data_IF_923821654861
#
_entry.id   IF_923821654861
#
_cell.length_a   1.000
_cell.length_b   1.000
_cell.length_c   1.000
_cell.angle_alpha   90.00
_cell.angle_beta   90.00
_cell.angle_gamma   90.00
#
_symmetry.space_group_name_H-M   'P 1'
#
loop_
_entity.id
_entity.type
_entity.pdbx_description
1 polymer ?
#
# COMPACT_ATOMS: atom_id res chain seq x y z
N UNK A 1 22.97 -14.59 13.44
CA UNK A 1 21.94 -14.66 14.98
C UNK A 1 23.06 -13.10 15.29
N UNK A 2 21.60 -12.68 15.52
CA UNK A 2 21.61 -11.33 16.83
C UNK A 2 22.37 -11.62 18.21
N UNK A 3 23.25 -11.35 19.07
CA UNK A 3 23.18 -11.46 20.42
C UNK A 3 22.21 -10.73 21.55
N UNK A 4 21.53 -9.53 20.50
CA UNK A 4 20.31 -8.08 20.78
C UNK A 4 19.30 -8.53 20.18
N UNK A 5 18.09 -8.30 20.93
CA UNK A 5 17.15 -8.42 20.52
C UNK A 5 16.62 -7.01 19.36
N UNK A 6 16.33 -6.95 18.07
CA UNK A 6 16.34 -5.89 17.30
C UNK A 6 14.62 -4.78 17.85
N UNK A 7 13.87 -5.36 18.84
CA UNK A 7 12.66 -4.97 19.15
C UNK A 7 12.90 -4.22 20.65
N UNK A 8 13.75 -5.24 21.62
CA UNK A 8 13.66 -4.61 22.81
C UNK A 8 15.14 -4.39 23.30
N UNK A 9 16.18 -4.44 22.55
CA UNK A 9 17.06 -4.50 22.61
C UNK A 9 18.28 -5.24 24.04
N UNK A 10 17.12 -5.93 24.18
CA UNK A 10 17.50 -7.14 25.65
C UNK A 10 18.73 -8.36 24.72
N UNK A 11 19.47 -8.88 25.71
CA UNK A 11 20.33 -9.91 24.64
C UNK A 11 19.63 -11.34 24.88
N UNK A 12 19.72 -11.84 23.92
CA UNK A 12 19.27 -13.53 23.52
C UNK A 12 19.85 -14.24 23.05
N UNK A 13 20.00 -15.26 24.34
CA UNK A 13 20.96 -16.36 24.48
C UNK A 13 19.52 -17.75 23.62
N UNK A 14 18.63 -17.44 23.14
CA UNK A 14 17.92 -18.68 22.90
C UNK A 14 16.90 -18.13 21.82
N UNK A 15 15.98 -19.31 21.05
CA UNK A 15 15.31 -18.93 19.68
C UNK A 15 14.92 -17.73 19.64
N UNK A 16 14.15 -17.04 20.73
CA UNK A 16 13.11 -16.34 20.74
C UNK A 16 13.63 -15.57 22.68
N UNK A 17 13.68 -14.21 22.20
CA UNK A 17 13.84 -13.19 23.24
C UNK A 17 12.74 -13.16 24.41
N UNK A 18 13.38 -13.19 25.05
CA UNK A 18 12.13 -14.06 26.98
C UNK A 18 11.46 -12.99 26.85
N UNK A 19 11.66 -11.31 26.76
CA UNK A 19 11.13 -10.28 27.07
C UNK A 19 9.75 -10.44 25.84
N UNK A 20 10.24 -9.97 24.77
CA UNK A 20 9.07 -9.70 23.81
C UNK A 20 8.60 -10.60 22.52
N UNK A 21 9.34 -11.65 22.72
CA UNK A 21 9.05 -12.44 22.19
C UNK A 21 9.74 -13.34 20.26
N UNK A 22 10.23 -12.02 20.09
CA UNK A 22 10.95 -12.22 19.08
C UNK A 22 12.08 -13.34 18.44
N UNK A 23 11.88 -13.66 17.66
CA UNK A 23 12.52 -14.58 16.73
C UNK A 23 13.99 -14.47 16.57
N UNK A 24 15.10 -15.04 16.94
CA UNK A 24 16.72 -14.55 16.81
C UNK A 24 17.23 -15.01 15.92
N UNK A 25 16.18 -15.61 14.68
CA UNK A 25 16.88 -15.72 13.13
C UNK A 25 16.22 -14.70 12.29
N UNK A 26 15.91 -13.41 12.97
CA UNK A 26 15.66 -12.45 12.19
C UNK A 26 16.69 -12.26 10.98
N UNK A 27 16.42 -12.68 9.28
CA UNK A 27 17.47 -12.61 8.50
C UNK A 27 16.41 -10.87 7.87
N UNK A 28 17.44 -10.49 7.11
CA UNK A 28 17.00 -9.38 5.87
C UNK A 28 15.72 -10.00 5.29
N UNK A 29 14.83 -9.36 5.24
CA UNK A 29 13.64 -9.34 4.47
C UNK A 29 14.00 -9.95 3.04
N UNK A 30 13.05 -11.13 3.62
CA UNK A 30 13.44 -12.16 1.84
C UNK A 30 11.62 -12.80 1.51
N UNK A 31 11.02 -12.89 0.58
CA UNK A 31 9.66 -13.02 0.04
C UNK A 31 9.63 -14.83 -0.28
N UNK A 32 10.78 -15.23 0.19
CA UNK A 32 10.55 -16.89 0.04
C UNK A 32 10.04 -17.02 1.60
N UNK A 33 11.10 -16.41 2.58
CA UNK A 33 10.84 -16.89 3.99
C UNK A 33 9.30 -16.80 4.23
N UNK A 34 9.23 -15.37 3.94
CA UNK A 34 7.65 -14.54 4.56
C UNK A 34 6.73 -15.97 3.84
N UNK A 35 6.62 -16.13 2.80
CA UNK A 35 5.28 -16.79 2.25
C UNK A 35 5.48 -18.50 3.04
N UNK A 36 6.89 -18.92 3.44
CA UNK A 36 6.93 -20.12 4.04
C UNK A 36 6.73 -20.37 5.39
N UNK A 37 6.81 -18.99 5.98
CA UNK A 37 6.88 -18.95 7.63
C UNK A 37 5.99 -18.10 8.54
N UNK A 38 5.52 -16.71 7.56
CA UNK A 38 4.87 -16.26 7.94
C UNK A 38 3.14 -15.59 7.64
N UNK A 39 3.31 -16.02 6.27
CA UNK A 39 1.79 -16.26 5.75
C UNK A 39 0.59 -17.18 6.06
N UNK A 40 1.22 -18.59 6.70
CA UNK A 40 0.89 -19.78 7.09
C UNK A 40 0.39 -19.19 8.32
N UNK A 41 1.36 -19.00 9.00
CA UNK A 41 1.09 -19.00 10.60
C UNK A 41 0.69 -17.57 11.59
N UNK A 42 0.56 -16.57 10.74
CA UNK A 42 0.30 -14.75 10.68
C UNK A 42 -1.25 -14.65 10.93
N UNK A 43 -2.03 -15.56 10.42
CA UNK A 43 -3.61 -15.56 10.23
C UNK A 43 -4.64 -15.41 11.11
N UNK A 44 -3.84 -15.86 12.26
CA UNK A 44 -4.66 -16.47 13.29
C UNK A 44 -5.12 -15.53 14.76
N UNK A 45 -3.62 -14.58 14.68
CA UNK A 45 -3.44 -13.81 16.29
C UNK A 45 -3.85 -12.51 15.64
N UNK A 46 -5.08 -12.14 15.65
CA UNK A 46 -5.43 -10.94 15.47
C UNK A 46 -5.28 -9.76 16.77
N UNK A 47 -5.26 -9.83 17.57
CA UNK A 47 -5.96 -9.41 18.88
C UNK A 47 -5.41 -7.77 19.24
N UNK A 48 -3.95 -7.39 19.23
CA UNK A 48 -3.29 -6.75 19.27
C UNK A 48 -2.72 -5.80 18.56
N UNK A 49 -1.76 -6.33 17.50
CA UNK A 49 -1.00 -5.81 16.60
C UNK A 49 -1.89 -5.01 15.37
N UNK A 50 -2.93 -5.40 15.18
CA UNK A 50 -3.58 -4.49 14.16
C UNK A 50 -3.95 -2.96 15.21
N UNK A 51 -4.25 -3.09 15.67
CA UNK A 51 -4.47 -1.59 16.38
C UNK A 51 -3.14 -0.99 16.33
N UNK A 52 -2.07 -1.42 17.32
CA UNK A 52 -1.19 -1.37 17.22
C UNK A 52 -0.70 -0.73 15.45
N UNK A 53 -0.21 -1.34 14.66
CA UNK A 53 0.01 -1.18 12.94
C UNK A 53 -1.02 0.03 12.58
N UNK A 54 -2.31 -0.21 12.84
CA UNK A 54 -3.28 1.14 12.30
C UNK A 54 -2.63 2.56 12.66
N UNK A 55 -2.40 2.69 14.27
CA UNK A 55 -2.08 3.75 15.21
C UNK A 55 -0.67 4.03 13.88
N UNK A 56 -0.21 3.01 14.05
CA UNK A 56 1.48 3.70 13.52
C UNK A 56 1.57 3.96 12.12
N UNK A 57 0.63 3.46 11.25
CA UNK A 57 0.23 3.90 9.87
C UNK A 57 0.02 5.18 9.54
N UNK A 58 -0.61 5.78 10.16
CA UNK A 58 -1.72 6.80 10.39
C UNK A 58 -0.88 7.87 11.30
N UNK A 59 0.35 7.80 12.47
CA UNK A 59 0.91 8.93 12.65
C UNK A 59 2.70 8.90 12.54
N UNK A 60 3.28 7.77 12.03
CA UNK A 60 4.65 7.78 11.97
C UNK A 60 4.63 6.83 10.44
N UNK A 61 4.36 6.65 9.41
CA UNK A 61 3.79 5.70 8.44
C UNK A 61 5.44 5.23 7.87
N UNK A 62 6.19 6.09 7.33
CA UNK A 62 7.57 5.37 6.82
C UNK A 62 8.14 5.37 8.13
N UNK A 63 8.25 5.45 8.94
CA UNK A 63 9.02 5.50 10.36
C UNK A 63 9.03 3.70 10.90
N UNK A 64 7.59 3.93 11.15
CA UNK A 64 7.07 2.31 11.21
C UNK A 64 7.15 1.23 10.47
N UNK A 65 6.94 1.07 8.93
CA UNK A 65 7.30 0.73 8.02
C UNK A 65 9.06 0.43 8.10
N UNK A 66 9.79 1.08 7.71
CA UNK A 66 10.82 0.95 8.39
C UNK A 66 11.41 0.13 8.91
N UNK A 67 10.85 0.18 10.43
CA UNK A 67 11.24 -0.55 11.83
C UNK A 67 10.68 -2.22 11.41
N UNK A 68 9.80 -2.52 10.93
CA UNK A 68 9.11 -3.62 10.32
C UNK A 68 10.64 -4.59 9.38
N UNK A 69 10.72 -3.50 8.15
CA UNK A 69 11.85 -4.23 6.90
C UNK A 69 12.76 -4.21 7.88
N UNK A 70 13.47 -3.35 8.82
CA UNK A 70 14.60 -3.28 9.57
C UNK A 70 14.55 -4.63 10.88
N UNK A 71 13.19 -5.66 10.97
CA UNK A 71 12.87 -6.63 11.65
C UNK A 71 12.70 -6.36 13.04
N UNK A 72 11.74 -5.25 13.38
CA UNK A 72 11.17 -4.91 14.80
C UNK A 72 10.09 -5.60 14.51
N UNK A 73 9.82 -6.29 14.40
CA UNK A 73 8.03 -7.41 13.77
C UNK A 73 6.74 -7.57 14.62
N UNK A 74 7.39 -7.95 15.88
CA UNK A 74 6.63 -8.54 17.10
C UNK A 74 5.33 -7.43 17.41
N UNK A 75 5.48 -6.35 17.00
CA UNK A 75 3.79 -5.43 17.59
C UNK A 75 3.20 -5.20 15.76
N UNK A 76 3.93 -5.45 14.93
CA UNK A 76 3.12 -5.35 13.68
C UNK A 76 2.29 -6.63 13.25
N UNK A 77 0.99 -5.96 12.36
CA UNK A 77 0.42 -6.68 11.94
C UNK A 77 0.72 -7.31 10.32
N UNK A 78 0.46 -8.28 10.56
CA UNK A 78 0.82 -8.72 8.74
C UNK A 78 0.22 -8.07 7.57
N UNK A 79 1.06 -7.14 7.13
CA UNK A 79 0.18 -6.66 6.04
C UNK A 79 0.07 -7.30 4.63
N UNK A 80 -0.25 -8.50 4.73
CA UNK A 80 -0.66 -9.14 3.41
C UNK A 80 -2.43 -9.19 4.33
N UNK A 81 -2.32 -10.06 5.86
CA UNK A 81 -3.78 -10.03 6.68
C UNK A 81 -4.47 -8.30 6.63
N UNK A 82 -3.70 -7.67 6.65
CA UNK A 82 -4.21 -5.80 6.83
C UNK A 82 -4.90 -5.54 4.98
N UNK A 83 -4.56 -6.09 4.02
CA UNK A 83 -4.74 -6.15 2.70
C UNK A 83 -6.18 -6.98 2.46
N UNK A 84 -5.87 -8.15 3.09
CA UNK A 84 -6.81 -9.23 3.06
C UNK A 84 -8.28 -8.49 3.87
N UNK A 85 -7.92 -8.47 5.08
CA UNK A 85 -9.03 -7.62 5.83
C UNK A 85 -10.09 -6.19 5.07
N UNK A 86 -9.04 -5.59 5.27
CA UNK A 86 -9.12 -4.26 4.03
C UNK A 86 -9.90 -4.49 2.74
N UNK A 87 -9.58 -5.47 2.43
CA UNK A 87 -10.42 -5.57 0.36
C UNK A 87 -11.88 -6.24 1.03
N UNK A 88 -11.96 -7.05 2.08
CA UNK A 88 -13.38 -7.70 2.68
C UNK A 88 -14.07 -6.88 3.00
N UNK A 89 -13.59 -6.07 3.99
CA UNK A 89 -14.30 -4.81 4.94
C UNK A 89 -14.91 -3.84 3.21
N UNK A 90 -13.86 -3.35 2.38
CA UNK A 90 -14.61 -2.23 1.29
C UNK A 90 -15.91 -2.87 0.82
N UNK A 91 -15.12 -4.44 0.46
CA UNK A 91 -16.44 -5.09 -0.80
C UNK A 91 -17.49 -5.06 0.36
N UNK A 92 -17.32 -5.23 1.69
CA UNK A 92 -18.96 -5.39 2.53
C UNK A 92 -19.49 -3.67 2.55
N UNK A 93 -18.85 -2.61 2.44
CA UNK A 93 -19.23 -1.49 2.64
C UNK A 93 -20.04 -0.94 1.42
N UNK A 94 -18.86 -1.26 0.07
CA UNK A 94 -19.11 -1.04 -1.18
C UNK A 94 -20.84 -1.60 -1.74
N UNK A 95 -20.83 -2.67 -1.21
CA UNK A 95 -22.46 -3.65 -1.44
C UNK A 95 -23.36 -2.66 -1.15
N UNK A 96 -23.36 -2.51 0.42
CA UNK A 96 -24.49 -1.88 1.45
C UNK A 96 -24.52 -0.24 0.87
N UNK A 97 -23.40 0.28 0.23
CA UNK A 97 -23.21 1.80 0.12
C UNK A 97 -24.38 1.99 -1.15
N UNK A 98 -24.80 1.39 -2.07
CA UNK A 98 -25.49 1.15 -3.54
C UNK A 98 -24.69 1.91 -4.14
N UNK A 99 -23.04 2.27 -4.09
CA UNK A 99 -22.30 3.17 -4.79
C UNK A 99 -22.64 3.03 -6.09
N UNK A 100 -23.18 3.75 -7.20
CA UNK A 100 -22.63 3.40 -8.86
C UNK A 100 -21.36 4.29 -9.05
N UNK A 101 -20.13 3.67 -9.17
CA UNK A 101 -19.16 4.16 -9.89
C UNK A 101 -19.20 4.38 -11.05
N UNK A 102 -20.16 4.19 -11.83
CA UNK A 102 -20.84 4.33 -13.47
C UNK A 102 -20.96 6.02 -12.65
N UNK A 103 -21.85 6.70 -11.92
CA UNK A 103 -22.16 8.14 -12.17
C UNK A 103 -20.79 9.19 -12.32
N UNK A 104 -19.39 8.57 -12.07
CA UNK A 104 -18.31 9.59 -11.35
C UNK A 104 -17.91 9.34 -12.91
N UNK A 105 -18.10 8.72 -14.25
CA UNK A 105 -17.48 9.03 -15.00
C UNK A 105 -18.16 9.58 -16.07
N UNK A 106 -18.45 10.76 -16.31
CA UNK A 106 -18.95 11.33 -17.63
C UNK A 106 -19.40 10.51 -19.08
N UNK A 107 -20.27 10.82 -19.52
CA UNK A 107 -20.41 9.60 -20.69
C UNK A 107 -19.25 10.20 -21.70
N UNK A 108 -18.79 11.33 -21.71
CA UNK A 108 -17.37 11.87 -22.68
C UNK A 108 -16.29 10.82 -22.41
N UNK A 109 -16.02 11.14 -20.74
CA UNK A 109 -15.15 10.04 -20.25
C UNK A 109 -15.39 8.37 -20.60
N UNK A 110 -16.34 8.21 -20.47
CA UNK A 110 -16.56 6.25 -20.34
C UNK A 110 -16.37 6.43 -21.97
N UNK A 111 -16.29 7.30 -23.21
CA UNK A 111 -16.31 6.99 -24.45
C UNK A 111 -14.73 6.99 -24.57
N UNK A 112 -14.10 8.37 -23.56
CA UNK A 112 -12.45 7.70 -23.81
C UNK A 112 -11.76 6.18 -22.97
N UNK A 113 -12.82 5.67 -22.63
CA UNK A 113 -12.08 4.46 -21.52
C UNK A 113 -11.78 3.57 -22.86
N UNK A 114 -10.86 2.61 -22.90
CA UNK A 114 -10.47 1.28 -22.94
C UNK A 114 -11.14 0.47 -22.12
N UNK A 115 -10.85 -1.03 -23.09
CA UNK A 115 -11.38 -1.79 -22.25
C UNK A 115 -10.45 -2.34 -21.21
N UNK A 116 -9.48 -2.35 -21.27
CA UNK A 116 -8.19 -1.76 -20.09
C UNK A 116 -8.46 -1.41 -18.84
N UNK A 117 -8.98 -0.26 -19.35
CA UNK A 117 -9.45 0.43 -17.75
C UNK A 117 -10.57 0.53 -17.60
N UNK A 118 -11.79 0.65 -18.51
CA UNK A 118 -13.08 -0.47 -18.15
C UNK A 118 -12.80 -1.92 -16.95
N UNK A 119 -11.82 -3.00 -17.72
CA UNK A 119 -11.57 -3.88 -16.48
C UNK A 119 -10.72 -3.33 -15.52
N UNK A 120 -10.10 -2.49 -15.03
CA UNK A 120 -9.56 -1.90 -13.76
C UNK A 120 -10.69 -1.63 -12.99
N UNK A 121 -11.52 -0.97 -13.84
CA UNK A 121 -12.48 -0.47 -12.66
C UNK A 121 -13.29 -1.38 -12.13
N UNK A 122 -13.63 -2.13 -13.42
CA UNK A 122 -14.33 -3.92 -12.64
C UNK A 122 -13.50 -4.78 -11.51
N UNK A 123 -12.64 -4.72 -12.04
CA UNK A 123 -11.63 -5.12 -10.78
C UNK A 123 -11.01 -4.14 -9.80
N UNK A 124 -11.31 -3.30 -9.57
CA UNK A 124 -10.42 -2.06 -8.71
C UNK A 124 -9.75 -2.77 -7.81
N UNK A 125 -10.48 -3.44 -6.85
CA UNK A 125 -9.60 -3.75 -5.97
C UNK A 125 -8.19 -4.97 -6.07
N UNK A 126 -8.64 -5.92 -7.04
CA UNK A 126 -7.47 -6.82 -7.76
C UNK A 126 -6.69 -5.62 -8.53
N UNK A 127 -6.86 -4.64 -8.88
CA UNK A 127 -6.13 -3.55 -9.56
C UNK A 127 -4.94 -2.97 -8.48
N UNK A 128 -5.68 -2.34 -7.47
CA UNK A 128 -4.57 -2.18 -5.99
C UNK A 128 -3.54 -3.04 -5.78
N UNK A 129 -4.20 -4.21 -5.55
CA UNK A 129 -3.05 -5.15 -5.27
C UNK A 129 -2.21 -5.92 -6.51
N UNK A 130 -2.27 -5.32 -7.61
CA UNK A 130 -1.73 -5.08 -8.62
C UNK A 130 -0.86 -4.14 -9.02
N UNK A 131 -1.12 -3.04 -8.65
CA UNK A 131 -0.47 -1.85 -8.79
C UNK A 131 1.28 -2.05 -7.67
N UNK A 132 0.56 -2.89 -6.59
CA UNK A 132 1.83 -3.06 -5.36
C UNK A 132 3.11 -2.96 -6.26
N UNK A 133 3.53 -4.18 -7.09
CA UNK A 133 4.97 -4.82 -7.86
C UNK A 133 5.48 -3.41 -8.81
N UNK A 134 4.74 -2.58 -9.36
CA UNK A 134 5.37 -1.81 -9.73
C UNK A 134 5.68 -0.66 -9.21
N UNK A 135 4.75 -0.31 -8.22
CA UNK A 135 4.81 0.75 -7.01
C UNK A 135 6.04 0.50 -6.61
N UNK A 136 6.64 -0.85 -6.40
CA UNK A 136 7.68 -1.35 -5.67
C UNK A 136 9.20 -1.10 -6.88
N UNK A 137 8.67 -1.32 -8.00
CA UNK A 137 9.83 -0.97 -8.81
C UNK A 137 10.31 0.55 -8.75
N UNK A 138 8.90 1.67 -9.02
CA UNK A 138 9.76 2.93 -8.81
C UNK A 138 10.09 3.44 -7.56
N UNK A 139 9.75 3.26 -6.47
CA UNK A 139 10.21 3.34 -5.22
C UNK A 139 11.70 2.83 -5.37
N UNK A 140 12.29 1.75 -5.61
CA UNK A 140 13.34 0.99 -5.57
C UNK A 140 14.37 2.13 -6.44
N UNK A 141 13.81 2.17 -7.84
CA UNK A 141 14.35 3.13 -8.97
C UNK A 141 14.76 4.08 -8.36
N UNK A 142 13.70 5.51 -7.81
CA UNK A 142 13.75 6.38 -7.16
C UNK A 142 14.84 6.58 -6.02
N UNK A 143 15.06 5.35 -5.09
CA UNK A 143 15.84 5.31 -3.58
C UNK A 143 16.40 4.16 -4.28
N UNK A 144 17.04 4.17 -4.74
CA UNK A 144 18.47 3.23 -5.52
C UNK A 144 19.41 3.31 -4.08
N UNK A 145 19.83 4.23 -3.92
CA UNK A 145 20.87 4.65 -2.68
C UNK A 145 20.93 4.48 -1.33
N UNK A 146 19.43 4.27 -1.44
CA UNK A 146 19.14 3.66 0.06
C UNK A 146 19.53 2.31 0.47
N UNK A 147 19.57 1.84 -0.08
CA UNK A 147 20.35 0.56 -0.07
C UNK A 147 19.29 -0.90 0.40
N UNK A 148 17.58 -0.35 0.01
CA UNK A 148 16.69 -1.78 0.06
C UNK A 148 16.58 -2.12 -0.94
N UNK A 149 16.43 -3.65 -0.84
CA UNK A 149 16.45 -4.83 -2.04
C UNK A 149 14.51 -4.28 -2.03
N UNK A 150 14.49 -5.15 -3.76
CA UNK A 150 12.79 -5.32 -4.34
C UNK A 150 11.92 -6.06 -3.16
N UNK A 151 12.77 -7.00 -2.92
CA UNK A 151 11.47 -7.12 -1.63
C UNK A 151 11.15 -6.85 -0.73
N UNK A 152 11.63 -5.87 0.16
CA UNK A 152 11.69 -4.57 1.16
C UNK A 152 10.76 -3.76 0.46
N UNK A 153 11.25 -2.75 -1.10
CA UNK A 153 10.02 -2.28 -1.54
C UNK A 153 9.06 -2.78 -1.80
N UNK A 154 8.74 -4.00 -2.06
CA UNK A 154 7.25 -4.61 -2.40
C UNK A 154 6.79 -4.87 -0.49
N UNK A 155 7.37 -4.95 0.54
CA UNK A 155 6.68 -5.40 1.52
C UNK A 155 6.10 -3.29 1.76
N UNK A 156 7.26 -2.85 1.53
CA UNK A 156 6.94 -1.10 1.47
C UNK A 156 6.04 -0.84 0.92
N UNK A 157 5.50 -0.77 -0.41
CA UNK A 157 4.34 -0.99 -1.04
C UNK A 157 3.23 -1.28 -0.58
N UNK A 158 3.18 -2.47 -0.05
CA UNK A 158 1.81 -3.26 0.39
C UNK A 158 1.34 -2.64 1.94
N UNK A 159 2.43 -2.04 2.73
CA UNK A 159 1.59 -1.29 3.97
C UNK A 159 0.91 -0.15 3.25
N UNK A 160 1.66 0.74 2.87
CA UNK A 160 1.08 1.67 2.16
C UNK A 160 -0.28 1.41 1.62
N UNK A 161 -0.32 0.81 0.75
CA UNK A 161 -1.51 -0.02 -0.13
C UNK A 161 -2.86 -0.18 1.39
N UNK A 162 -2.44 -0.77 1.53
CA UNK A 162 -2.57 -1.11 3.28
C UNK A 162 -3.86 -0.10 3.89
N UNK A 163 -2.72 1.41 4.22
CA UNK A 163 -3.09 1.88 4.43
C UNK A 163 -4.60 3.17 3.59
N UNK A 164 -3.97 3.33 2.43
CA UNK A 164 -4.80 3.74 1.37
C UNK A 164 -6.06 2.81 1.68
N UNK A 165 -6.41 1.46 1.70
CA UNK A 165 -7.76 0.78 1.82
C UNK A 165 -8.28 1.24 2.94
N UNK A 166 -7.40 0.80 3.96
CA UNK A 166 -8.03 1.34 5.24
C UNK A 166 -8.98 3.07 5.30
N UNK A 167 -7.90 4.29 4.60
CA UNK A 167 -8.50 5.34 4.31
C UNK A 167 -9.93 5.17 3.18
N UNK A 168 -9.78 4.34 2.48
CA UNK A 168 -11.03 4.46 1.45
C UNK A 168 -12.01 3.64 1.93
N UNK A 169 -11.71 2.79 3.11
CA UNK A 169 -13.13 2.42 3.82
C UNK A 169 -13.48 3.66 4.77
N UNK A 170 -12.66 4.04 5.95
CA UNK A 170 -13.14 5.32 6.49
C UNK A 170 -13.93 5.96 5.39
N UNK A 171 -13.72 7.07 4.18
CA UNK A 171 -14.07 7.37 3.29
C UNK A 171 -15.61 6.88 2.71
N UNK A 172 -15.73 5.69 2.38
CA UNK A 172 -16.90 4.62 2.21
C UNK A 172 -17.71 5.28 3.44
N UNK A 173 -17.43 5.03 4.80
CA UNK A 173 -17.94 4.89 5.81
C UNK A 173 -18.38 6.35 5.87
N UNK A 174 -18.01 7.19 5.40
CA UNK A 174 -18.43 8.68 5.92
C UNK A 174 -19.48 9.40 5.13
N UNK A 175 -19.29 8.50 3.09
CA UNK A 175 -20.58 9.01 2.59
C UNK A 175 -21.66 7.83 2.57
N UNK A 176 -21.97 7.11 3.04
CA UNK A 176 -23.29 6.37 3.37
C UNK A 176 -24.20 6.95 4.48
N UNK A 177 -23.68 8.36 4.80
CA UNK A 177 -24.42 9.47 5.52
C UNK A 177 -25.06 10.55 4.50
N UNK A 178 -24.65 10.18 3.21
CA UNK A 178 -25.24 11.13 2.20
C UNK A 178 -25.94 10.74 1.04
N UNK A 179 -26.78 11.61 0.56
CA UNK A 179 -27.27 11.25 -0.61
C UNK A 179 -26.70 10.76 -1.44
N UNK A 180 -26.59 9.50 -2.30
CA UNK A 180 -25.80 9.18 -3.56
C UNK A 180 -26.19 10.33 -4.93
N UNK A 181 -25.28 11.05 -5.32
CA UNK A 181 -25.19 12.23 -6.22
C UNK A 181 -24.17 12.20 -6.63
N UNK A 182 -23.58 12.82 -8.10
CA UNK A 182 -22.71 12.85 -8.51
C UNK A 182 -21.72 14.14 -7.85
N UNK A 183 -21.74 14.70 -7.34
CA UNK A 183 -21.28 15.41 -6.62
C UNK A 183 -20.46 15.03 -5.66
N UNK A 184 -21.35 14.36 -4.64
CA UNK A 184 -20.63 13.57 -2.74
C UNK A 184 -19.76 12.74 -3.83
N UNK A 185 -20.09 11.78 -4.88
CA UNK A 185 -19.24 10.85 -5.87
C UNK A 185 -17.96 11.45 -5.85
N UNK A 186 -17.78 12.77 -6.93
CA UNK A 186 -16.86 13.42 -7.54
C UNK A 186 -15.81 14.10 -6.16
N UNK A 187 -16.70 14.57 -5.17
CA UNK A 187 -16.43 15.00 -3.60
C UNK A 187 -15.32 13.90 -3.35
N UNK A 188 -15.85 12.30 -2.81
CA UNK A 188 -15.35 11.02 -2.81
C UNK A 188 -13.62 11.05 -3.43
N UNK A 189 -13.95 10.90 -4.36
CA UNK A 189 -12.87 10.61 -5.63
C UNK A 189 -11.69 11.51 -5.55
N UNK A 190 -12.00 12.81 -5.76
CA UNK A 190 -11.01 13.93 -5.37
C UNK A 190 -10.55 14.00 -3.13
N UNK A 191 -10.93 13.33 -2.37
CA UNK A 191 -10.73 13.63 -1.78
C UNK A 191 -10.23 12.17 -0.82
N UNK A 192 -10.11 11.01 -1.90
CA UNK A 192 -9.44 9.71 -2.10
C UNK A 192 -8.19 9.83 -2.69
N UNK A 193 -8.04 10.80 -3.73
CA UNK A 193 -6.70 10.98 -4.86
C UNK A 193 -5.77 11.94 -3.85
N UNK A 194 -6.67 12.89 -3.81
CA UNK A 194 -5.47 14.34 -3.13
C UNK A 194 -4.92 13.44 -1.17
N UNK A 195 -5.92 13.00 -0.60
CA UNK A 195 -5.48 12.22 0.25
C UNK A 195 -4.12 10.99 0.04
N UNK A 196 -4.35 9.82 -0.84
CA UNK A 196 -3.50 9.35 -1.65
C UNK A 196 -1.56 9.81 -1.89
N UNK A 197 -2.02 10.99 -2.54
CA UNK A 197 -0.88 11.53 -2.91
C UNK A 197 -0.20 12.02 -1.23
N UNK A 198 -1.03 13.28 -0.86
CA UNK A 198 -0.19 13.91 0.43
C UNK A 198 0.29 12.77 1.44
N UNK A 199 -0.52 11.85 1.73
CA UNK A 199 -0.04 10.52 2.16
C UNK A 199 1.33 9.93 1.90
N UNK A 200 0.97 9.35 0.70
CA UNK A 200 2.11 9.20 -0.08
C UNK A 200 2.92 9.43 -0.23
N UNK A 201 3.53 10.79 -0.31
CA UNK A 201 4.67 11.74 -0.19
C UNK A 201 5.33 11.87 1.31
N UNK A 202 4.17 11.83 2.44
CA UNK A 202 4.82 11.78 3.52
C UNK A 202 5.46 10.86 3.95
N UNK A 203 4.52 9.59 3.25
CA UNK A 203 4.91 7.94 4.01
C UNK A 203 6.59 7.72 3.12
N UNK A 204 6.94 8.04 1.73
CA UNK A 204 8.41 8.08 1.26
C UNK A 204 9.04 9.32 1.74
N UNK A 205 8.83 10.14 2.30
CA UNK A 205 9.78 10.73 2.82
C UNK A 205 10.31 10.56 4.02
N UNK A 206 9.17 10.21 4.81
CA UNK A 206 9.72 9.58 6.39
C UNK A 206 10.45 8.34 6.50
N UNK A 207 10.08 7.28 5.43
CA UNK A 207 10.51 5.98 5.25
C UNK A 207 12.25 6.09 5.22
N UNK A 208 12.65 6.98 3.76
CA UNK A 208 13.96 7.03 3.27
C UNK A 208 14.43 8.52 3.86
N UNK A 209 14.01 8.99 5.25
CA UNK A 209 14.48 10.38 5.48
C UNK A 209 16.23 9.99 6.11
N UNK A 210 16.78 8.57 6.73
CA UNK A 210 17.61 8.24 6.70
C UNK A 210 18.67 8.00 6.21
N UNK A 211 18.57 7.93 4.74
CA UNK A 211 18.92 7.42 3.90
C UNK A 211 20.17 8.40 3.20
N UNK A 212 20.14 9.53 3.74
CA UNK A 212 21.40 10.46 3.50
C UNK A 212 20.79 11.04 2.35
N UNK A 213 19.54 11.37 1.82
CA UNK A 213 18.77 12.10 0.89
C UNK A 213 19.06 13.74 1.52
N UNK A 214 19.36 14.71 0.76
CA UNK A 214 18.55 16.29 1.37
C UNK A 214 17.17 16.09 1.26
N UNK A 215 16.64 16.92 2.36
CA UNK A 215 14.66 17.30 2.34
C UNK A 215 14.74 17.88 1.16
N UNK A 216 15.10 18.18 -0.01
CA UNK A 216 14.52 18.53 -1.43
C UNK A 216 14.59 17.24 -2.04
N UNK A 217 15.78 16.99 -2.10
CA UNK A 217 15.57 15.51 -2.42
C UNK A 217 14.74 14.18 -2.56
N UNK A 218 14.71 14.21 -1.19
CA UNK A 218 13.71 13.03 -0.51
C UNK A 218 12.27 13.76 -1.04
N UNK A 219 11.66 14.91 -1.05
CA UNK A 219 10.25 15.55 -1.26
C UNK A 219 10.33 15.24 -2.89
N UNK A 220 11.48 15.67 -3.53
CA UNK A 220 11.02 15.38 -5.24
C UNK A 220 10.68 13.99 -5.28
N UNK A 221 11.77 12.67 -4.99
CA UNK A 221 12.05 11.74 -5.12
C UNK A 221 10.94 10.48 -4.80
N UNK A 222 9.89 11.34 -3.24
CA UNK A 222 8.61 10.88 -2.68
C UNK A 222 7.66 11.26 -3.64
N UNK A 223 7.80 12.39 -4.51
CA UNK A 223 6.40 12.49 -5.43
C UNK A 223 6.55 12.11 -6.76
N UNK A 224 7.74 11.72 -6.56
CA UNK A 224 8.12 11.25 -8.11
C UNK A 224 7.66 9.62 -8.22
N UNK A 225 7.65 8.92 -7.02
CA UNK A 225 7.34 7.78 -7.10
C UNK A 225 6.11 7.62 -7.65
N UNK A 226 4.56 8.17 -7.26
CA UNK A 226 3.11 8.32 -8.44
C UNK A 226 3.06 8.96 -9.61
N UNK A 227 3.69 9.81 -9.37
CA UNK A 227 3.95 10.47 -10.90
C UNK A 227 4.41 9.57 -11.95
N UNK A 228 5.65 8.72 -11.91
CA UNK A 228 6.18 7.72 -12.61
C UNK A 228 4.85 6.25 -13.23
N UNK A 229 4.44 6.11 -12.03
CA UNK A 229 3.46 5.30 -11.74
C UNK A 229 2.30 5.58 -13.24
N UNK A 230 1.74 6.82 -13.03
CA UNK A 230 1.02 7.60 -13.73
C UNK A 230 1.61 7.34 -15.29
N UNK A 231 2.52 7.66 -15.44
CA UNK A 231 2.84 8.13 -16.88
C UNK A 231 2.98 6.53 -17.04
N UNK A 232 3.66 5.74 -16.52
CA UNK A 232 3.46 4.06 -17.04
C UNK A 232 1.92 3.67 -17.47
N UNK A 233 0.94 4.19 -16.01
CA UNK A 233 -0.33 4.07 -16.45
C UNK A 233 -0.98 4.98 -18.18
N UNK A 234 -0.79 5.97 -18.73
CA UNK A 234 -0.75 6.69 -19.72
C UNK A 234 -0.51 6.01 -20.61
N UNK A 235 0.63 5.58 -20.18
CA UNK A 235 2.02 5.28 -21.49
C UNK A 235 0.92 3.43 -22.21
N UNK A 236 0.79 2.83 -20.64
CA UNK A 236 0.12 1.13 -21.42
C UNK A 236 -1.59 1.75 -22.24
N UNK A 237 -2.00 2.48 -21.28
CA UNK A 237 -3.42 2.71 -21.63
C UNK A 237 -3.77 2.90 -23.46
N UNK A 238 -2.54 4.18 -23.52
CA UNK A 238 -2.47 4.84 -25.48
C UNK A 238 -2.25 3.75 -25.98
N UNK A 239 -1.37 2.49 -25.59
CA UNK A 239 -0.63 1.20 -26.47
C UNK A 239 -1.72 0.45 -26.27
N UNK A 240 -2.49 -0.19 -25.47
CA UNK A 240 -3.49 -0.68 -25.52
C UNK A 240 -4.93 -0.38 -26.48
N UNK A 241 -5.44 1.29 -26.20
CA UNK A 241 -5.90 1.74 -27.59
C UNK A 241 -5.85 1.65 -28.77
N UNK A 242 -4.21 2.29 -29.18
CA UNK A 242 -3.80 1.72 -30.65
C UNK A 242 -4.18 0.15 -30.50
N UNK A 243 -3.62 -0.69 -30.14
CA UNK A 243 -3.65 -2.33 -30.34
C UNK A 243 -5.03 -2.68 -31.03
N UNK A 244 -6.19 -2.27 -29.68
CA UNK A 244 -7.60 -2.44 -29.59
C UNK A 244 -8.17 -2.21 -31.10
N UNK A 245 -7.81 -0.74 -31.71
CA UNK A 245 -8.35 -0.65 -32.91
C UNK A 245 -7.67 -1.36 -34.25
N UNK A 246 -6.37 -1.36 -33.46
CA UNK A 246 -5.85 -2.50 -35.21
C UNK A 246 -6.60 -3.63 -34.99
N UNK A 247 -6.94 -4.42 -33.81
CA UNK A 247 -7.58 -5.82 -33.81
C UNK A 247 -9.13 -6.00 -34.41
N UNK A 248 -9.72 -4.69 -34.68
CA UNK A 248 -11.24 -4.63 -34.77
C UNK A 248 -11.42 -4.11 -36.07
N UNK A 249 -10.47 -3.58 -36.77
CA UNK A 249 -10.50 -3.27 -38.24
C UNK A 249 -9.47 -4.22 -39.08
#
# INVERSE_FOLDING_TARGET
MHDTCLNCSQPIATKYCGNCGQKTSTHRYSLKHFIEHDFIHGVWHVDKGVLFTIKELFTRPGNSVREYILGKRVNYFSFVTLLLLTATISTLLSHYSGMDYSVLVSDNAKAMMNSLQELMMSYFKIYLLITIPFMAIFSYLWFKKAGFNYSEHLVLNSYKTAADMIALVVLTFIILFFKNSAIVMNIYTMAYMTFSLVYGVWFYFQFFSQAGYSKTSLFFRSLMIPVSFMILQTIVGLVWGIVALILKS
#
